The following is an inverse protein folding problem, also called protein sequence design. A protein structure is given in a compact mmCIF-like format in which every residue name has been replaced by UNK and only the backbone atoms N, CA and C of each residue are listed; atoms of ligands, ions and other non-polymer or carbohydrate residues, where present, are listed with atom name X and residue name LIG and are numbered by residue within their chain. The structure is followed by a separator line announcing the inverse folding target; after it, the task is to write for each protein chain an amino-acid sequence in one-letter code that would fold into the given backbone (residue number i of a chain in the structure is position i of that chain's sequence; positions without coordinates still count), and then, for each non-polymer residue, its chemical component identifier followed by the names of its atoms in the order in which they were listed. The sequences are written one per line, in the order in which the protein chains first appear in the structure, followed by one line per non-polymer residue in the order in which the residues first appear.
data_IF_713600583936
#
_entry.id   IF_713600583936
#
_cell.length_a   1.000
_cell.length_b   1.000
_cell.length_c   1.000
_cell.angle_alpha   90.00
_cell.angle_beta   90.00
_cell.angle_gamma   90.00
#
_symmetry.space_group_name_H-M   'P 1'
#
loop_
_entity.id
_entity.type
_entity.pdbx_description
1 polymer ?
#
# COMPACT_ATOMS: atom_id res chain seq x y z
N UNK A 1 -23.09 -1.38 6.13
CA UNK A 1 -22.35 -2.02 4.82
C UNK A 1 -22.72 -3.36 5.27
N UNK A 2 -23.73 -4.05 3.67
CA UNK A 2 -23.85 -5.34 4.09
C UNK A 2 -22.54 -6.21 4.48
N UNK A 3 -23.56 -7.69 5.11
CA UNK A 3 -22.34 -8.53 5.18
C UNK A 3 -21.55 -9.47 3.83
N UNK A 4 -22.07 -9.18 3.08
CA UNK A 4 -21.15 -9.65 1.65
C UNK A 4 -19.46 -9.30 1.69
N UNK A 5 -19.29 -7.88 1.36
CA UNK A 5 -17.85 -7.08 1.04
C UNK A 5 -17.24 -7.75 2.82
N UNK A 6 -17.76 -7.74 3.69
CA UNK A 6 -16.99 -8.30 4.92
C UNK A 6 -16.54 -9.63 4.89
N UNK A 7 -17.91 -10.97 4.38
CA UNK A 7 -17.41 -11.99 4.69
C UNK A 7 -15.81 -11.94 3.32
N UNK A 8 -16.50 -12.02 2.09
CA UNK A 8 -15.36 -11.99 0.66
C UNK A 8 -14.17 -11.47 1.65
N UNK A 9 -14.07 -9.97 1.66
CA UNK A 9 -13.06 -9.47 2.66
C UNK A 9 -12.12 -10.37 3.74
N UNK A 10 -12.75 -10.89 4.39
CA UNK A 10 -12.32 -11.55 5.16
C UNK A 10 -11.86 -12.91 4.85
N UNK A 11 -12.44 -13.58 4.03
CA UNK A 11 -12.10 -14.97 3.62
C UNK A 11 -11.23 -15.19 2.29
N UNK A 12 -11.29 -13.87 1.35
CA UNK A 12 -10.16 -14.11 0.53
C UNK A 12 -8.71 -13.71 0.81
N UNK A 13 -8.83 -12.73 1.76
CA UNK A 13 -7.53 -12.28 2.97
C UNK A 13 -6.97 -13.67 3.46
N UNK A 14 -7.63 -14.42 4.15
CA UNK A 14 -7.52 -15.95 4.81
C UNK A 14 -6.88 -16.69 3.59
N UNK A 15 -7.77 -16.78 2.67
CA UNK A 15 -7.53 -17.82 1.72
C UNK A 15 -5.59 -17.34 1.49
N UNK A 16 -5.55 -15.88 0.54
CA UNK A 16 -4.30 -15.83 -0.01
C UNK A 16 -3.07 -16.02 0.84
N UNK A 17 -3.91 -15.67 2.73
CA UNK A 17 -2.63 -15.89 3.27
C UNK A 17 -1.95 -17.11 4.08
N UNK A 18 -3.09 -18.12 3.76
CA UNK A 18 -3.77 -19.31 3.97
C UNK A 18 -2.01 -19.85 4.58
N UNK A 19 -1.00 -19.79 3.12
CA UNK A 19 0.35 -20.73 3.53
C UNK A 19 1.39 -20.08 4.47
N UNK A 20 1.33 -18.41 4.63
CA UNK A 20 1.91 -18.14 5.34
C UNK A 20 1.17 -17.69 6.95
N UNK A 21 0.23 -18.10 7.40
CA UNK A 21 -0.67 -18.13 8.53
C UNK A 21 0.12 -18.56 9.61
N UNK A 22 0.52 -19.72 9.42
CA UNK A 22 1.43 -20.96 10.71
C UNK A 22 2.46 -20.24 11.56
N UNK A 23 2.60 -20.52 12.54
CA UNK A 23 3.50 -19.66 13.53
C UNK A 23 5.23 -19.62 13.12
N UNK A 24 5.65 -18.45 12.94
CA UNK A 24 6.88 -18.48 12.61
C UNK A 24 6.81 -17.09 11.48
N UNK A 25 8.08 -16.82 10.98
CA UNK A 25 8.13 -16.12 9.93
C UNK A 25 8.09 -16.06 8.57
N UNK A 26 7.80 -15.10 7.79
CA UNK A 26 7.72 -14.99 6.30
C UNK A 26 8.88 -14.40 5.90
N UNK A 27 9.67 -14.54 5.41
CA UNK A 27 11.29 -14.02 4.74
C UNK A 27 11.23 -14.24 3.37
N UNK A 28 10.70 -13.15 2.71
CA UNK A 28 11.25 -13.12 0.96
C UNK A 28 11.44 -12.19 0.81
N UNK A 29 12.16 -11.85 -0.09
CA UNK A 29 12.78 -11.27 -0.51
C UNK A 29 13.29 -10.45 -0.01
N UNK A 30 12.22 -8.82 -0.02
CA UNK A 30 12.20 -7.52 1.06
C UNK A 30 11.35 -7.96 1.94
N UNK A 31 10.74 -8.94 2.24
CA UNK A 31 10.14 -9.01 3.35
C UNK A 31 10.49 -9.66 4.76
N UNK A 32 11.28 -8.77 5.02
CA UNK A 32 12.61 -9.01 6.65
C UNK A 32 11.82 -8.67 7.59
N UNK A 33 11.23 -9.18 9.17
CA UNK A 33 11.01 -9.20 10.14
C UNK A 33 11.89 -9.91 10.97
N UNK A 34 11.99 -9.43 12.37
CA UNK A 34 12.49 -10.09 13.67
C UNK A 34 12.05 -9.67 14.63
N UNK A 35 12.63 -10.45 15.71
CA UNK A 35 11.46 -10.62 17.27
C UNK A 35 11.37 -9.21 17.58
N UNK A 36 11.85 -9.00 17.63
CA UNK A 36 12.23 -7.04 17.95
C UNK A 36 12.88 -6.43 17.03
N UNK A 37 12.58 -5.38 17.14
CA UNK A 37 13.72 -4.49 16.33
C UNK A 37 13.94 -3.34 17.19
N UNK A 38 15.40 -3.00 17.13
CA UNK A 38 15.87 -2.04 18.22
C UNK A 38 15.76 -0.55 17.47
N UNK A 39 15.44 0.78 18.16
CA UNK A 39 15.63 2.09 18.11
C UNK A 39 16.25 2.43 18.01
N UNK A 40 17.11 2.53 16.83
CA UNK A 40 18.72 3.14 16.42
C UNK A 40 18.19 4.29 15.75
N UNK A 41 19.43 5.08 15.29
CA UNK A 41 19.35 6.38 15.34
C UNK A 41 19.60 6.11 13.58
N UNK A 42 19.57 5.00 12.65
CA UNK A 42 19.05 4.79 10.93
C UNK A 42 18.08 4.58 11.07
N UNK A 43 17.06 3.73 12.18
CA UNK A 43 15.41 3.54 11.85
C UNK A 43 14.31 4.73 11.81
N UNK A 44 15.67 5.80 12.05
CA UNK A 44 14.51 7.53 12.54
C UNK A 44 15.27 8.12 11.57
N UNK A 45 16.04 7.92 10.38
CA UNK A 45 16.18 8.59 9.48
C UNK A 45 17.74 9.62 9.93
N UNK A 46 18.32 9.41 11.13
CA UNK A 46 19.46 10.04 11.83
C UNK A 46 20.19 9.46 11.74
N UNK A 47 20.58 8.14 11.29
CA UNK A 47 22.00 8.13 10.70
C UNK A 47 22.48 8.12 9.59
N UNK A 48 23.89 7.39 9.32
CA UNK A 48 25.34 8.35 8.58
C UNK A 48 24.59 8.22 7.23
N UNK A 49 24.17 6.80 6.91
CA UNK A 49 23.35 6.42 5.53
C UNK A 49 22.17 6.93 5.01
N UNK A 50 21.76 6.72 3.87
CA UNK A 50 20.41 7.32 2.96
C UNK A 50 19.81 6.78 3.78
N UNK A 51 18.66 6.95 4.07
CA UNK A 51 17.20 6.43 5.27
C UNK A 51 16.38 5.64 4.01
N UNK A 52 16.71 3.72 3.99
CA UNK A 52 15.65 3.12 3.21
C UNK A 52 14.14 2.86 3.69
N UNK A 53 14.14 2.55 5.01
CA UNK A 53 12.49 2.72 5.23
C UNK A 53 11.90 3.24 6.93
N UNK A 54 12.30 4.96 6.41
CA UNK A 54 11.56 5.51 6.62
C UNK A 54 10.45 6.05 6.70
N UNK A 55 9.27 6.43 7.51
CA UNK A 55 9.53 5.89 8.66
C UNK A 55 8.79 4.56 9.24
N UNK A 56 8.55 3.14 8.44
CA UNK A 56 8.06 2.55 8.45
C UNK A 56 9.06 1.38 10.21
N UNK A 57 10.50 1.73 9.55
CA UNK A 57 11.23 0.55 10.46
C UNK A 57 11.16 1.09 11.85
N UNK A 58 10.60 2.21 12.08
CA UNK A 58 11.04 3.51 13.36
C UNK A 58 9.14 2.53 14.02
N UNK A 59 7.97 3.08 13.11
CA UNK A 59 6.81 2.20 13.26
C UNK A 59 6.70 0.34 14.04
N UNK A 60 7.81 -0.13 13.65
CA UNK A 60 8.20 -1.69 13.47
C UNK A 60 9.02 -1.61 14.52
N UNK A 61 10.12 -1.05 14.94
CA UNK A 61 10.74 -1.14 16.00
C UNK A 61 9.72 -0.45 17.67
N UNK A 62 9.04 0.89 17.50
CA UNK A 62 8.28 0.71 18.75
C UNK A 62 7.33 -0.86 18.78
N UNK A 63 6.52 -1.05 17.79
CA UNK A 63 5.71 -2.00 18.17
C UNK A 63 6.68 -3.07 18.79
N UNK A 64 7.54 -3.18 17.61
CA UNK A 64 8.17 -4.46 18.69
C UNK A 64 8.73 -4.80 19.94
N UNK A 65 8.56 -3.69 20.83
CA UNK A 65 8.96 -3.72 21.63
C UNK A 65 7.82 -4.07 22.50
N UNK A 66 6.23 -4.26 22.54
CA UNK A 66 5.37 -4.73 23.22
C UNK A 66 5.12 -6.10 22.59
N UNK A 67 5.12 -6.10 21.02
CA UNK A 67 4.25 -7.43 20.55
C UNK A 67 5.56 -8.21 19.87
N UNK A 68 5.23 -9.04 19.94
CA UNK A 68 6.20 -10.41 18.90
C UNK A 68 6.57 -9.78 17.23
N UNK A 69 7.43 -9.62 17.04
CA UNK A 69 7.41 -9.55 15.42
C UNK A 69 6.86 -10.20 14.54
N UNK A 70 6.66 -11.35 14.75
CA UNK A 70 5.92 -12.66 13.96
C UNK A 70 4.57 -12.17 13.89
N UNK A 71 3.76 -12.12 15.28
CA UNK A 71 2.52 -11.66 15.56
C UNK A 71 2.49 -10.61 14.73
N UNK A 72 3.06 -9.40 14.71
CA UNK A 72 2.89 -8.23 14.29
C UNK A 72 2.67 -8.22 12.69
N UNK A 73 3.50 -9.13 12.01
CA UNK A 73 3.78 -9.74 10.51
C UNK A 73 2.58 -9.39 9.92
N UNK A 74 1.73 -10.80 10.69
CA UNK A 74 0.55 -11.62 10.61
C UNK A 74 -0.38 -10.40 10.47
N UNK A 75 -0.57 -9.89 11.73
CA UNK A 75 -1.58 -9.10 12.00
C UNK A 75 -1.53 -7.75 10.71
N UNK A 76 -0.59 -7.27 10.40
CA UNK A 76 -0.33 -6.26 9.49
C UNK A 76 -0.77 -6.81 7.67
N UNK A 77 0.06 -7.94 7.51
CA UNK A 77 -0.59 -8.74 6.16
C UNK A 77 -1.98 -8.90 6.26
N UNK A 78 -2.73 -9.50 7.05
CA UNK A 78 -4.02 -9.43 7.32
C UNK A 78 -4.97 -8.46 7.25
N UNK A 79 -4.64 -7.44 7.83
CA UNK A 79 -5.32 -6.32 8.26
C UNK A 79 -5.60 -5.82 7.07
N UNK A 80 -4.08 -5.45 6.44
CA UNK A 80 -3.83 -4.67 4.87
C UNK A 80 -4.59 -5.65 3.93
N UNK A 81 -5.35 -6.75 3.83
CA UNK A 81 -5.85 -7.29 2.88
C UNK A 81 -7.16 -7.26 3.39
N UNK A 82 -7.51 -7.33 4.65
CA UNK A 82 -9.30 -7.02 4.70
C UNK A 82 -9.28 -5.44 4.62
N UNK A 83 -8.58 -4.57 4.92
CA UNK A 83 -8.99 -3.09 5.06
C UNK A 83 -8.90 -2.99 3.41
N UNK A 84 -8.32 -3.42 2.89
CA UNK A 84 -8.41 -2.68 1.46
C UNK A 84 -9.34 -3.15 0.34
N UNK A 85 -9.86 -4.52 0.34
CA UNK A 85 -11.14 -4.91 0.27
C UNK A 85 -12.49 -4.34 0.94
N UNK A 86 -12.69 -4.12 2.15
CA UNK A 86 -12.86 -2.91 2.58
C UNK A 86 -13.37 -2.14 2.35
N UNK A 87 -12.34 -1.29 2.19
CA UNK A 87 -12.10 -0.01 1.43
C UNK A 87 -12.75 0.28 -0.25
N UNK A 88 -12.54 -0.59 -0.45
CA UNK A 88 -12.57 -0.69 -2.39
C UNK A 88 -14.57 -1.05 -2.16
N UNK A 89 -14.90 -1.96 -1.30
CA UNK A 89 -16.10 -2.09 -1.20
C UNK A 89 -17.04 -0.70 -0.50
N UNK A 90 -16.52 -0.02 0.27
CA UNK A 90 -16.68 1.72 0.89
C UNK A 90 -16.63 2.56 -0.35
N UNK A 91 -16.06 2.73 -0.99
CA UNK A 91 -15.27 3.99 -2.46
C UNK A 91 -16.56 3.17 -3.67
N UNK A 92 -17.17 1.50 -3.66
CA UNK A 92 -17.55 1.35 -4.39
C UNK A 92 -19.18 1.61 -4.11
N UNK A 93 -19.53 1.48 -2.87
CA UNK A 93 -20.80 2.14 -2.34
C UNK A 93 -21.15 3.81 -2.20
N UNK A 94 -19.75 4.77 -2.74
CA UNK A 94 -20.28 5.89 -2.90
C UNK A 94 -20.37 6.28 -3.81
N UNK A 95 -19.41 5.20 -5.07
CA UNK A 95 -20.03 5.84 -6.77
C UNK A 95 -21.11 4.80 -7.27
N UNK A 96 -21.63 3.98 -6.66
CA UNK A 96 -22.75 3.01 -7.17
C UNK A 96 -24.40 3.38 -5.82
N UNK A 97 -24.11 4.54 -5.44
CA UNK A 97 -25.34 4.30 -3.99
C UNK A 97 -26.72 3.59 -4.60
N UNK A 98 -27.20 3.65 -5.62
CA UNK A 98 -28.15 2.45 -6.17
C UNK A 98 -27.69 1.02 -5.69
N UNK A 99 -26.62 0.14 -5.45
CA UNK A 99 -26.28 -0.97 -5.91
C UNK A 99 -26.13 -1.48 -4.39
N UNK A 100 -27.21 -2.97 -4.37
CA UNK A 100 -27.98 -3.91 -3.61
C UNK A 100 -26.43 -4.63 -2.66
N UNK A 101 -25.35 -3.90 -2.94
CA UNK A 101 -24.05 -4.77 -2.44
C UNK A 101 -23.62 -5.39 -3.13
N UNK A 102 -23.88 -5.88 -4.20
CA UNK A 102 -22.96 -6.67 -5.33
C UNK A 102 -21.89 -5.85 -6.13
N UNK A 103 -22.20 -5.13 -6.49
CA UNK A 103 -20.93 -4.40 -6.56
C UNK A 103 -19.74 -4.26 -5.85
N UNK A 104 -20.21 -3.75 -4.90
CA UNK A 104 -19.79 -3.49 -3.51
C UNK A 104 -18.42 -5.12 -3.37
N UNK A 105 -19.54 -6.14 -2.73
CA UNK A 105 -18.27 -7.22 -2.96
C UNK A 105 -17.89 -7.99 -4.05
N UNK A 106 -18.16 -7.89 -5.34
CA UNK A 106 -17.06 -7.45 -6.47
C UNK A 106 -16.02 -6.83 -6.21
N UNK A 107 -16.17 -5.50 -5.95
CA UNK A 107 -14.94 -4.57 -5.59
C UNK A 107 -14.29 -5.07 -4.52
N UNK A 108 -14.74 -5.64 -3.44
CA UNK A 108 -13.84 -6.11 -2.45
C UNK A 108 -13.25 -7.54 -3.05
N UNK A 109 -13.64 -8.17 -3.33
CA UNK A 109 -13.23 -9.42 -4.63
C UNK A 109 -11.78 -8.88 -5.39
N UNK A 110 -12.07 -8.07 -6.07
CA UNK A 110 -10.86 -7.94 -6.93
C UNK A 110 -10.03 -6.59 -6.55
N UNK A 111 -9.92 -5.85 -5.51
CA UNK A 111 -9.34 -5.44 -4.75
C UNK A 111 -8.17 -6.20 -4.27
N UNK A 112 -8.87 -7.53 -3.74
CA UNK A 112 -7.89 -8.61 -2.94
C UNK A 112 -7.17 -9.22 -3.72
N UNK A 113 -8.34 -10.07 -4.58
CA UNK A 113 -7.20 -11.01 -5.72
C UNK A 113 -7.21 -10.30 -7.25
N UNK A 114 -6.13 -9.43 -6.81
CA UNK A 114 -5.25 -9.52 -8.79
C UNK A 114 -3.88 -9.53 -8.37
N UNK A 115 -3.28 -9.55 -9.49
CA UNK A 115 -2.23 -9.72 -9.75
C UNK A 115 -1.07 -8.81 -9.17
N UNK A 116 -1.18 -7.17 -9.08
CA UNK A 116 -0.78 -6.65 -8.19
C UNK A 116 -0.51 -6.80 -6.63
N UNK A 117 -1.25 -7.57 -6.01
CA UNK A 117 -1.31 -7.90 -4.91
C UNK A 117 -0.76 -9.13 -4.42
N UNK A 118 -0.96 -10.00 -5.52
CA UNK A 118 0.00 -11.36 -5.28
C UNK A 118 1.36 -11.29 -5.17
N UNK A 119 2.01 -9.91 -6.45
CA UNK A 119 3.24 -10.18 -6.35
C UNK A 119 3.80 -9.18 -5.28
N UNK A 120 3.17 -7.99 -5.00
CA UNK A 120 3.84 -7.24 -3.61
C UNK A 120 4.19 -8.08 -2.33
N UNK A 121 3.14 -9.32 -2.23
CA UNK A 121 3.00 -10.39 -1.51
C UNK A 121 4.37 -11.17 -1.73
N UNK A 122 4.82 -11.74 -2.56
CA UNK A 122 5.60 -12.57 -2.94
C UNK A 122 6.85 -11.75 -2.73
N UNK A 123 7.08 -10.25 -3.97
CA UNK A 123 8.29 -9.21 -3.20
C UNK A 123 8.86 -9.25 -1.62
N UNK A 124 7.43 -8.80 -0.94
CA UNK A 124 7.72 -8.57 0.35
C UNK A 124 7.77 -6.95 0.46
N UNK A 125 6.92 -6.59 -0.03
CA UNK A 125 6.41 -4.99 -0.21
C UNK A 125 5.16 -4.90 0.64
N UNK A 126 5.25 -5.50 1.89
CA UNK A 126 3.86 -4.98 2.59
C UNK A 126 3.95 -3.85 3.45
N UNK A 127 4.77 -3.33 3.05
CA UNK A 127 4.75 -1.80 3.71
C UNK A 127 3.82 -0.95 2.22
N UNK A 128 4.23 -1.22 1.34
CA UNK A 128 3.18 -0.41 0.14
C UNK A 128 1.85 -1.69 0.41
N UNK A 129 1.35 -2.40 0.86
CA UNK A 129 0.31 -3.01 0.50
C UNK A 129 -0.38 -1.97 2.18
N UNK A 130 -0.29 -2.23 2.79
CA UNK A 130 -0.42 -0.66 4.05
C UNK A 130 -1.08 0.50 3.45
N UNK A 131 -0.26 1.08 2.09
CA UNK A 131 -0.74 2.26 1.86
C UNK A 131 -1.39 2.00 0.88
N UNK A 132 -1.64 0.52 0.00
CA UNK A 132 -2.71 -0.08 -0.82
C UNK A 132 -4.00 -0.42 -0.61
N UNK A 133 -3.90 -0.48 0.76
CA UNK A 133 -5.10 -0.42 1.66
C UNK A 133 -5.84 0.85 1.95
N UNK A 134 -4.84 1.56 2.01
CA UNK A 134 -6.06 2.96 2.68
C UNK A 134 -6.29 4.17 1.47
N UNK A 135 -5.58 3.26 0.50
CA UNK A 135 -6.44 4.76 -0.50
C UNK A 135 -7.76 4.43 -0.92
N UNK A 136 -8.59 3.55 -0.92
CA UNK A 136 -9.68 3.86 -1.28
C UNK A 136 -10.69 4.52 -0.01
N UNK A 137 -9.99 4.61 1.21
CA UNK A 137 -10.72 5.38 2.46
C UNK A 137 -10.30 6.89 2.28
N UNK A 138 -9.10 6.92 1.62
CA UNK A 138 -8.37 8.52 1.62
C UNK A 138 -10.02 8.77 0.40
N UNK A 139 -10.08 8.43 -0.63
CA UNK A 139 -10.65 8.72 -1.45
C UNK A 139 -12.03 9.48 -1.15
N UNK A 140 -12.71 8.10 -0.48
CA UNK A 140 -14.05 8.44 0.45
C UNK A 140 -13.82 8.98 1.04
N UNK A 141 -12.68 10.12 2.06
CA UNK A 141 -12.23 11.04 2.98
C UNK A 141 -12.37 12.21 2.17
N UNK A 142 -11.53 12.12 1.29
CA UNK A 142 -11.40 13.27 0.06
C UNK A 142 -12.38 13.66 -0.21
N UNK A 143 -13.60 13.00 -0.58
CA UNK A 143 -14.95 13.15 -1.34
C UNK A 143 -15.53 14.16 -0.41
N UNK A 144 -15.55 13.15 0.60
CA UNK A 144 -16.67 14.11 2.25
C UNK A 144 -16.02 15.19 2.81
N UNK A 145 -14.93 15.08 2.42
CA UNK A 145 -13.58 16.84 2.72
C UNK A 145 -14.20 17.79 1.84
N UNK A 146 -13.91 17.32 0.39
CA UNK A 146 -14.64 18.57 -0.43
C UNK A 146 -16.18 18.66 -0.72
N UNK A 147 -17.09 18.06 0.24
CA UNK A 147 -18.44 18.10 0.40
C UNK A 147 -18.07 19.20 1.51
N UNK A 148 -17.42 19.60 2.18
CA UNK A 148 -17.65 20.41 3.26
C UNK A 148 -17.49 19.84 4.88
N UNK A 149 -17.32 18.51 4.88
CA UNK A 149 -17.13 17.83 6.10
C UNK A 149 -15.62 18.27 6.80
N UNK A 150 -15.64 19.03 7.80
CA UNK A 150 -14.70 19.22 9.10
C UNK A 150 -14.02 17.93 9.28
N UNK A 151 -14.79 16.78 9.47
CA UNK A 151 -13.93 15.45 10.43
C UNK A 151 -13.32 14.83 9.06
N UNK A 152 -14.16 15.29 8.09
CA UNK A 152 -13.31 14.57 6.90
C UNK A 152 -11.71 14.79 6.49
N UNK A 153 -11.28 15.98 6.79
CA UNK A 153 -10.22 16.65 6.67
C UNK A 153 -9.45 15.98 7.70
N UNK A 154 -9.93 15.60 8.90
CA UNK A 154 -8.71 14.89 10.05
C UNK A 154 -8.44 13.35 9.43
N UNK A 155 -9.82 12.41 9.01
CA UNK A 155 -9.91 11.60 8.44
C UNK A 155 -8.69 11.62 6.87
N UNK A 156 -8.51 12.44 6.50
CA UNK A 156 -7.79 12.55 5.20
C UNK A 156 -6.56 13.07 6.03
N UNK A 157 -6.33 13.51 6.45
CA UNK A 157 -4.28 13.85 7.60
C UNK A 157 -4.08 12.22 7.65
N UNK A 158 -4.79 11.43 8.79
CA UNK A 158 -4.49 10.25 8.93
C UNK A 158 -4.44 9.45 7.53
N UNK A 159 -5.41 9.07 6.95
CA UNK A 159 -5.25 8.37 5.69
C UNK A 159 -3.73 8.22 4.57
N UNK A 160 -3.21 10.08 5.09
CA UNK A 160 -2.36 10.36 4.27
C UNK A 160 -0.96 9.96 4.97
N UNK A 161 -0.83 10.49 6.26
CA UNK A 161 0.13 9.75 7.43
C UNK A 161 0.26 7.79 7.18
N UNK A 162 -1.12 7.16 6.94
CA UNK A 162 -0.74 6.12 6.57
C UNK A 162 -0.16 5.39 5.19
N UNK A 163 -0.80 6.17 4.31
CA UNK A 163 0.25 6.30 2.89
C UNK A 163 1.52 6.34 3.02
N UNK A 164 1.75 7.34 3.50
CA UNK A 164 3.31 8.14 3.93
C UNK A 164 4.42 7.32 4.63
N UNK A 165 3.94 5.75 5.22
CA UNK A 165 4.50 4.77 5.66
C UNK A 165 5.71 4.46 4.97
N UNK A 166 5.32 4.72 3.61
CA UNK A 166 6.85 4.75 2.33
C UNK A 166 6.53 5.35 1.59
N UNK A 167 7.80 5.97 0.53
CA UNK A 167 7.66 6.71 -0.39
C UNK A 167 6.72 6.93 -1.34
N UNK A 168 6.73 5.57 -2.31
CA UNK A 168 5.70 5.31 -3.00
C UNK A 168 4.19 5.50 -2.68
N UNK A 169 4.05 4.84 -1.83
CA UNK A 169 2.61 4.93 -1.04
C UNK A 169 2.30 6.48 -0.57
N UNK A 170 3.33 7.36 -0.26
CA UNK A 170 2.51 8.62 0.51
C UNK A 170 2.63 9.71 -1.18
N UNK A 171 3.31 9.56 -1.98
CA UNK A 171 3.07 9.67 -4.09
C UNK A 171 1.76 9.67 -3.97
N UNK A 172 1.57 8.12 -3.63
CA UNK A 172 -0.04 8.11 -4.61
C UNK A 172 -0.97 8.36 -3.80
N UNK A 173 -0.67 8.40 -2.16
CA UNK A 173 -1.85 8.76 -1.31
C UNK A 173 -1.82 10.70 -1.81
N UNK A 174 -1.29 11.21 -2.36
CA UNK A 174 -1.32 12.27 -2.89
C UNK A 174 -1.79 12.41 -4.12
N UNK A 175 -1.44 12.21 -5.15
CA UNK A 175 -2.31 11.74 -6.30
C UNK A 175 -3.53 11.56 -6.12
N UNK A 176 -3.89 10.86 -5.39
CA UNK A 176 -5.48 10.54 -4.74
C UNK A 176 -6.09 11.47 -4.39
N UNK A 177 -5.44 11.76 -3.52
CA UNK A 177 -6.43 12.94 -3.00
C UNK A 177 -6.50 14.39 -3.56
N UNK A 178 -5.27 14.67 -4.37
CA UNK A 178 -5.27 15.47 -5.57
C UNK A 178 -6.25 15.61 -6.53
N UNK A 179 -6.75 14.29 -7.50
CA UNK A 179 -7.58 14.08 -7.81
C UNK A 179 -8.99 13.73 -7.51
N UNK A 180 -8.94 13.64 -6.23
CA UNK A 180 -10.58 14.06 -5.58
C UNK A 180 -10.42 14.70 -5.25
N UNK A 181 -10.04 16.15 -4.72
CA UNK A 181 -10.01 17.08 -4.42
C UNK A 181 -10.02 18.00 -5.94
N UNK A 182 -9.53 17.68 -6.95
CA UNK A 182 -9.53 19.19 -8.12
C UNK A 182 -10.67 19.75 -8.40
N UNK A 183 -10.36 21.10 -8.24
CA UNK A 183 -11.63 21.93 -7.98
C UNK A 183 -12.52 22.39 -6.82
N UNK A 184 -11.61 21.63 -5.54
CA UNK A 184 -11.93 21.89 -4.79
C UNK A 184 -11.18 22.34 -3.65
N UNK A 185 -11.18 23.68 -3.69
CA UNK A 185 -9.59 24.61 -3.75
C UNK A 185 -9.72 24.49 -1.76
N UNK A 186 -10.80 25.00 -1.31
CA UNK A 186 -10.71 24.74 0.05
C UNK A 186 -9.99 23.82 0.95
N UNK A 187 -10.46 22.36 0.45
CA UNK A 187 -10.23 21.01 1.14
C UNK A 187 -8.74 21.28 0.09
N UNK A 188 -8.41 21.50 -0.50
CA UNK A 188 -7.24 21.30 -1.53
C UNK A 188 -6.21 21.98 -0.44
N UNK A 189 -6.43 23.15 0.10
CA UNK A 189 -5.43 24.16 0.84
C UNK A 189 -5.42 23.72 1.87
N UNK A 190 -5.90 22.39 2.43
CA UNK A 190 -5.83 21.72 4.00
C UNK A 190 -4.90 20.64 3.55
N UNK A 191 -5.16 19.61 2.41
CA UNK A 191 -4.85 18.37 2.17
C UNK A 191 -2.91 18.72 1.96
N UNK A 192 -3.06 19.57 1.21
CA UNK A 192 -1.81 19.80 0.82
C UNK A 192 -0.52 20.14 1.17
N UNK A 193 -0.39 21.26 2.81
CA UNK A 193 0.37 21.16 3.59
C UNK A 193 0.18 19.95 4.67
N UNK A 194 -0.72 18.90 5.12
CA UNK A 194 -0.80 17.71 5.37
C UNK A 194 0.11 16.82 4.75
N UNK A 195 -0.16 16.28 3.41
CA UNK A 195 0.71 15.84 2.58
C UNK A 195 1.98 15.72 2.87
N UNK A 196 2.49 17.39 2.86
CA UNK A 196 3.77 17.09 3.33
C UNK A 196 4.84 16.96 4.41
N UNK A 197 3.57 17.73 5.25
CA UNK A 197 3.92 17.20 6.92
C UNK A 197 4.33 15.43 7.13
N UNK A 198 3.09 15.05 6.53
CA UNK A 198 3.12 13.26 6.87
C UNK A 198 4.39 12.92 5.86
N UNK A 199 4.77 13.15 4.87
CA UNK A 199 5.66 12.62 4.00
C UNK A 199 7.31 12.82 4.58
N UNK A 200 7.31 14.32 5.43
CA UNK A 200 8.59 14.73 6.36
C UNK A 200 9.19 13.71 6.00
N UNK A 201 9.06 12.34 6.82
CA UNK A 201 10.04 11.21 7.38
C UNK A 201 10.92 11.29 6.80
N UNK A 202 10.92 11.01 5.40
CA UNK A 202 11.76 10.21 4.40
C UNK A 202 11.99 11.33 3.04
N UNK A 203 11.43 12.58 2.87
CA UNK A 203 12.04 13.26 1.96
C UNK A 203 12.84 14.48 2.58
N UNK A 204 12.72 14.62 4.24
CA UNK A 204 13.76 15.58 5.13
C UNK A 204 14.70 15.29 5.37
N UNK A 205 15.39 13.80 5.36
CA UNK A 205 16.61 13.20 5.76
C UNK A 205 17.12 13.02 3.85
N UNK A 206 16.55 12.90 3.15
CA UNK A 206 16.87 12.94 1.69
C UNK A 206 17.83 14.48 1.02
N UNK A 207 17.40 15.39 2.10
CA UNK A 207 17.57 16.70 1.66
C UNK A 207 18.86 17.25 2.56
N UNK A 208 19.16 16.46 3.27
CA UNK A 208 19.80 16.72 4.52
C UNK A 208 21.13 16.03 4.50
N UNK A 209 20.88 14.35 3.66
CA UNK A 209 22.26 13.53 3.46
C UNK A 209 23.40 13.67 2.59
N UNK A 210 24.74 13.75 2.28
CA UNK A 210 24.74 14.33 1.14
C UNK A 210 25.60 12.51 0.22
N UNK A 211 24.62 11.51 0.37
CA UNK A 211 24.88 10.32 -0.34
C UNK A 211 24.34 11.06 -1.63
N UNK A 212 25.29 10.72 -2.98
CA UNK A 212 24.38 11.08 -3.74
C UNK A 212 24.34 9.68 -4.33
N UNK A 213 23.32 9.11 -4.78
CA UNK A 213 22.73 8.00 -5.21
C UNK A 213 23.05 8.30 -7.02
N UNK A 214 24.46 7.60 -7.70
CA UNK A 214 24.72 7.54 -8.70
C UNK A 214 23.51 5.79 -9.22
N UNK A 215 22.27 7.08 -10.09
CA UNK A 215 21.79 5.62 -10.67
C UNK A 215 22.01 5.74 -12.00
N UNK A 216 22.75 4.72 -12.53
CA UNK A 216 23.08 4.45 -13.90
C UNK A 216 22.11 4.00 -14.78
N UNK A 217 22.29 4.06 -16.08
CA UNK A 217 20.75 3.28 -16.72
C UNK A 217 20.99 1.89 -16.88
N UNK A 218 22.01 1.32 -16.35
CA UNK A 218 21.70 -0.55 -16.06
C UNK A 218 20.50 -0.73 -15.05
N UNK A 219 20.87 0.01 -13.90
CA UNK A 219 20.02 0.15 -12.91
C UNK A 219 18.57 0.73 -13.08
N UNK A 220 18.17 1.90 -13.80
CA UNK A 220 16.73 1.80 -14.39
C UNK A 220 16.42 0.61 -15.67
N UNK A 221 17.22 -0.10 -16.48
CA UNK A 221 16.69 -0.99 -16.83
C UNK A 221 16.13 -2.33 -16.26
N UNK A 222 17.22 -2.38 -15.35
CA UNK A 222 16.88 -3.31 -13.82
C UNK A 222 15.79 -3.33 -13.29
N UNK A 223 15.13 -2.10 -13.21
CA UNK A 223 13.69 -1.74 -12.87
C UNK A 223 12.67 -1.85 -13.92
N UNK A 224 12.49 -1.75 -15.00
CA UNK A 224 12.34 -1.67 -16.44
C UNK A 224 10.47 -2.60 -15.99
N UNK A 225 9.76 -2.14 -16.60
CA UNK A 225 8.24 -3.16 -16.98
C UNK A 225 8.80 -4.53 -17.32
N UNK A 226 7.87 -5.21 -16.99
CA UNK A 226 8.04 -6.85 -18.21
C UNK A 226 7.19 -7.05 -18.69
N UNK A 227 7.00 -7.71 -19.54
CA UNK A 227 5.58 -8.55 -19.75
C UNK A 227 5.67 -9.73 -19.73
N UNK A 228 4.59 -9.66 -19.08
CA UNK A 228 4.77 -11.22 -17.70
C UNK A 228 3.58 -12.60 -18.60
N UNK A 229 2.98 -12.48 -20.06
CA UNK A 229 2.01 -12.98 -20.59
C UNK A 229 2.26 -12.46 -22.34
N UNK A 230 1.28 -12.74 -23.23
CA UNK A 230 1.45 -13.37 -24.60
C UNK A 230 1.20 -11.75 -25.41
N UNK A 231 0.65 -10.71 -24.10
CA UNK A 231 -0.18 -9.40 -24.75
C UNK A 231 1.18 -8.39 -24.23
N UNK A 232 2.55 -9.03 -23.71
CA UNK A 232 3.80 -8.31 -23.75
C UNK A 232 3.41 -7.30 -22.44
N UNK A 233 3.99 -5.84 -22.54
CA UNK A 233 4.25 -5.43 -21.29
C UNK A 233 2.56 -4.54 -21.01
N UNK A 234 2.25 -3.93 -22.19
CA UNK A 234 0.81 -2.85 -22.34
C UNK A 234 -0.36 -4.19 -21.83
N UNK A 235 -0.59 -5.30 -22.36
CA UNK A 235 -1.00 -6.27 -21.68
C UNK A 235 -0.87 -6.59 -20.03
N UNK A 236 0.56 -6.56 -19.81
CA UNK A 236 0.84 -7.25 -17.97
C UNK A 236 0.30 -5.55 -17.20
N UNK A 237 0.56 -4.63 -17.75
CA UNK A 237 0.52 -3.25 -17.08
C UNK A 237 -1.61 -3.18 -16.76
N UNK A 238 -2.15 -3.24 -17.86
CA UNK A 238 -3.34 -3.24 -18.08
C UNK A 238 -4.09 -4.21 -16.81
N UNK A 239 -3.53 -5.69 -17.29
CA UNK A 239 -4.05 -6.46 -15.90
C UNK A 239 -3.07 -6.48 -14.76
N UNK A 240 -2.87 -5.37 -14.24
CA UNK A 240 -2.46 -4.85 -13.15
C UNK A 240 -0.75 -6.06 -12.68
N UNK A 241 0.09 -6.65 -13.68
CA UNK A 241 0.94 -6.86 -13.51
C UNK A 241 2.50 -5.96 -14.07
N UNK A 242 3.06 -6.35 -14.55
CA UNK A 242 4.25 -5.92 -15.24
C UNK A 242 5.31 -5.75 -14.23
N UNK A 243 5.49 -6.61 -12.97
CA UNK A 243 6.95 -6.02 -12.00
C UNK A 243 8.01 -6.52 -12.60
N UNK A 244 9.07 -5.65 -12.19
CA UNK A 244 10.42 -6.00 -12.91
C UNK A 244 11.21 -7.15 -12.22
N UNK A 245 10.52 -7.79 -11.42
CA UNK A 245 11.00 -9.06 -10.33
C UNK A 245 10.59 -10.28 -11.11
N UNK A 246 11.27 -10.96 -11.97
CA UNK A 246 10.81 -12.37 -12.83
C UNK A 246 10.21 -13.23 -11.53
N UNK A 247 11.25 -13.51 -10.98
CA UNK A 247 11.09 -14.47 -9.35
C UNK A 247 9.74 -13.91 -8.95
N UNK A 248 8.73 -12.78 -9.06
CA UNK A 248 7.85 -12.86 -8.55
C UNK A 248 6.54 -12.48 -8.86
N UNK A 249 7.02 -13.05 -10.39
CA UNK A 249 5.72 -13.27 -11.61
C UNK A 249 4.59 -14.29 -10.82
N UNK A 250 2.93 -14.56 -10.44
CA UNK A 250 2.70 -15.31 -10.40
C UNK A 250 2.51 -16.66 -11.30
N UNK A 251 2.99 -17.72 -11.15
CA UNK A 251 2.84 -18.99 -12.22
C UNK A 251 1.75 -18.78 -12.92
N UNK A 252 0.65 -18.75 -12.60
CA UNK A 252 -0.74 -18.41 -13.32
C UNK A 252 -0.43 -17.80 -14.59
N UNK A 253 0.54 -16.39 -14.52
CA UNK A 253 0.43 -15.50 -14.95
C UNK A 253 1.59 -15.80 -16.58
N UNK A 254 2.06 -16.88 -16.20
CA UNK A 254 2.85 -17.19 -17.70
C UNK A 254 2.49 -18.40 -18.49
N UNK A 255 1.16 -18.74 -18.05
CA UNK A 255 0.11 -19.56 -19.07
C UNK A 255 -0.80 -18.65 -19.76
N UNK A 256 -0.84 -18.87 -20.87
CA UNK A 256 -2.02 -18.65 -21.72
C UNK A 256 -3.45 -18.10 -21.38
N UNK A 257 -3.46 -18.32 -19.69
CA UNK A 257 -5.15 -18.30 -19.10
C UNK A 257 -4.71 -17.37 -18.14
N UNK A 258 -3.22 -16.68 -17.98
CA UNK A 258 -3.27 -15.57 -17.48
C UNK A 258 -2.61 -14.14 -18.35
N UNK A 259 -3.09 -14.18 -19.02
CA UNK A 259 -2.84 -12.70 -19.79
C UNK A 259 -4.05 -12.44 -20.48
#
# INVERSE_FOLDING_TARGET
MRRGPWVVSAVLSVLVLAPVLPPGYVLTYDMVFVPTLDLTRDVVGLGDGLPRAVPVDALVALTTQLVPGSLLQKVILLASLVLAGLGAARLMSVVLPTDRGAAATVAAAAYIWNPYVAERLVIGHWALLVAYAALPWLAVAADEAGRGDRRALARVAVLLAVCAVTPTGGLLGGLVAAAVLAGRARAGWWAAPAWLVVNAPWWLPGLVHDAVAATGAAAVDAFALRGEGVLGVAGSVAGLGGIWSSGTVPGSRETVLGA
#
